data_IF_189633327153
#
_entry.id   IF_189633327153
#
_cell.length_a   1.000
_cell.length_b   1.000
_cell.length_c   1.000
_cell.angle_alpha   90.00
_cell.angle_beta   90.00
_cell.angle_gamma   90.00
#
_symmetry.space_group_name_H-M   'P 1'
#
loop_
_entity.id
_entity.type
_entity.pdbx_description
1 polymer ?
#
# COMPACT_ATOMS: atom_id res chain seq x y z
N UNK A 1 32.87 -3.29 37.05
CA UNK A 1 32.12 -4.67 37.57
C UNK A 1 30.98 -4.23 38.13
N UNK A 2 30.22 -5.10 38.31
CA UNK A 2 28.67 -4.97 38.78
C UNK A 2 28.49 -5.46 40.05
N UNK A 3 27.85 -4.81 41.41
CA UNK A 3 28.27 -5.01 42.46
C UNK A 3 26.51 -5.50 42.89
N UNK A 4 26.08 -6.46 43.60
CA UNK A 4 24.63 -6.82 43.96
C UNK A 4 25.28 -6.09 45.28
N UNK A 5 23.95 -4.80 45.57
CA UNK A 5 23.52 -4.63 47.41
C UNK A 5 22.21 -5.15 47.00
N UNK A 6 21.94 -5.91 48.25
CA UNK A 6 20.34 -6.01 48.41
C UNK A 6 19.64 -6.20 47.18
N UNK A 7 18.58 -5.80 47.27
CA UNK A 7 17.40 -5.87 46.22
C UNK A 7 18.55 -5.06 44.78
N UNK A 8 19.51 -3.94 44.26
CA UNK A 8 19.95 -3.88 43.59
C UNK A 8 20.98 -3.95 43.20
N UNK A 9 20.61 -4.44 41.41
CA UNK A 9 22.19 -4.59 40.43
C UNK A 9 22.59 -3.04 39.92
N UNK A 10 23.97 -2.54 40.87
CA UNK A 10 24.37 -1.68 39.90
C UNK A 10 25.47 -1.99 38.66
N UNK A 11 25.23 -1.25 37.37
CA UNK A 11 26.18 -1.76 36.19
C UNK A 11 27.12 -0.54 36.11
N UNK A 12 28.28 -1.40 35.87
CA UNK A 12 29.12 -0.48 35.89
C UNK A 12 29.19 0.79 34.38
N UNK A 13 29.52 1.84 34.83
CA UNK A 13 29.55 3.15 33.62
C UNK A 13 31.17 3.01 32.96
N UNK A 14 31.12 3.18 31.84
CA UNK A 14 31.95 3.64 30.73
C UNK A 14 31.78 4.21 29.76
N UNK A 15 32.64 5.27 29.57
CA UNK A 15 32.67 5.84 27.70
C UNK A 15 33.17 5.00 27.10
N UNK A 16 32.75 5.08 25.60
CA UNK A 16 32.53 4.63 24.25
C UNK A 16 34.00 3.77 24.07
N UNK A 17 34.97 5.07 24.51
CA UNK A 17 36.58 4.91 24.32
C UNK A 17 36.85 3.92 25.56
N UNK A 18 36.42 3.87 26.47
CA UNK A 18 36.67 3.06 27.54
C UNK A 18 36.32 1.69 27.34
N UNK A 19 35.06 1.82 27.38
CA UNK A 19 34.69 0.39 26.96
C UNK A 19 35.34 -0.33 25.88
N UNK A 20 35.93 0.41 24.57
CA UNK A 20 36.09 -0.37 23.60
C UNK A 20 37.50 -0.71 23.39
N UNK A 21 38.27 -0.21 24.86
CA UNK A 21 39.90 -0.68 24.83
C UNK A 21 39.77 -1.57 25.79
N UNK A 22 38.78 -2.47 26.62
CA UNK A 22 38.84 -3.48 27.76
C UNK A 22 39.30 -4.79 26.77
N UNK A 23 40.54 -5.20 27.32
CA UNK A 23 41.38 -6.22 26.55
C UNK A 23 39.94 -7.50 26.51
N UNK A 24 40.19 -8.51 27.04
CA UNK A 24 39.32 -9.90 26.83
C UNK A 24 37.89 -9.85 27.47
N UNK A 25 36.54 -9.35 27.11
CA UNK A 25 35.39 -9.40 28.23
C UNK A 25 34.63 -10.22 26.94
N UNK A 26 34.02 -11.12 28.65
CA UNK A 26 33.40 -11.95 28.61
C UNK A 26 31.82 -12.29 28.14
N UNK A 27 31.81 -12.59 26.88
CA UNK A 27 29.83 -12.84 26.60
C UNK A 27 29.09 -12.43 28.03
N UNK A 28 28.08 -11.84 27.15
CA UNK A 28 27.28 -11.62 28.72
C UNK A 28 27.52 -10.41 29.74
N UNK A 29 28.50 -9.77 29.43
CA UNK A 29 29.33 -8.75 30.17
C UNK A 29 28.13 -7.31 29.89
N UNK A 30 27.59 -6.59 30.60
CA UNK A 30 27.06 -5.49 30.90
C UNK A 30 27.11 -4.08 31.32
N UNK A 31 27.18 -3.05 30.27
CA UNK A 31 27.99 -1.89 30.42
C UNK A 31 26.88 -0.32 30.07
N UNK A 32 27.17 0.36 31.17
CA UNK A 32 26.43 1.58 30.60
C UNK A 32 27.28 2.27 30.15
N UNK A 33 26.93 2.96 28.85
CA UNK A 33 27.58 3.67 27.57
C UNK A 33 27.50 4.98 27.37
N UNK A 34 28.60 5.96 28.68
CA UNK A 34 28.20 7.27 28.86
C UNK A 34 27.69 8.12 27.68
N UNK A 35 28.51 8.04 26.14
CA UNK A 35 28.75 8.47 25.56
C UNK A 35 27.75 8.61 24.91
N UNK A 36 27.42 7.14 24.38
CA UNK A 36 26.05 6.89 23.76
C UNK A 36 24.71 7.08 24.75
N UNK A 37 24.81 7.40 25.94
CA UNK A 37 23.55 7.15 27.22
C UNK A 37 22.46 6.16 27.00
N UNK A 38 23.14 4.39 26.59
CA UNK A 38 22.82 3.09 26.53
C UNK A 38 23.38 2.22 27.36
N UNK A 39 22.77 1.27 27.80
CA UNK A 39 22.86 -0.06 27.89
C UNK A 39 23.74 -0.77 27.11
N UNK A 40 24.35 -1.29 26.95
CA UNK A 40 25.30 -2.52 26.26
C UNK A 40 25.93 -3.66 26.49
N UNK A 41 25.29 -4.62 25.55
CA UNK A 41 26.27 -6.33 26.30
C UNK A 41 26.82 -6.67 25.39
N UNK A 42 27.86 -7.21 25.64
CA UNK A 42 28.75 -7.87 24.83
C UNK A 42 28.48 -9.09 24.80
N UNK A 43 28.92 -9.53 23.05
CA UNK A 43 28.77 -11.10 22.99
C UNK A 43 29.93 -11.10 21.53
N UNK A 44 29.56 -12.51 21.09
CA UNK A 44 30.78 -13.00 19.94
C UNK A 44 31.17 -11.59 18.88
N UNK A 45 30.12 -10.64 18.58
CA UNK A 45 29.93 -9.87 17.58
C UNK A 45 30.41 -8.35 17.91
N UNK A 46 30.46 -8.40 19.20
CA UNK A 46 31.35 -7.43 20.10
C UNK A 46 29.99 -6.69 20.71
N UNK A 47 30.45 -5.51 21.11
CA UNK A 47 29.11 -4.51 22.20
C UNK A 47 27.42 -4.01 21.31
N UNK A 48 26.84 -4.53 21.50
CA UNK A 48 24.98 -4.42 21.51
C UNK A 48 24.41 -3.95 22.47
N UNK A 49 23.45 -2.82 22.31
CA UNK A 49 23.12 -2.12 22.81
C UNK A 49 22.32 -3.01 23.15
N UNK A 50 21.46 -3.03 24.92
CA UNK A 50 20.62 -3.89 25.18
C UNK A 50 19.08 -2.51 24.93
N UNK A 51 18.64 -2.50 23.85
CA UNK A 51 17.71 -1.97 23.04
C UNK A 51 15.53 -2.52 24.31
N UNK A 52 16.10 -1.69 25.61
CA UNK A 52 14.68 -2.14 25.74
C UNK A 52 14.09 -0.69 25.03
N UNK A 53 13.87 -1.25 23.68
CA UNK A 53 12.58 -0.70 23.26
C UNK A 53 11.55 0.31 24.16
N UNK A 54 11.81 1.47 24.31
CA UNK A 54 11.33 2.09 25.11
C UNK A 54 9.80 2.83 24.65
N UNK A 55 9.01 1.91 25.50
CA UNK A 55 7.42 2.12 24.83
C UNK A 55 6.74 3.03 24.32
N UNK A 56 6.58 3.19 22.98
CA UNK A 56 5.97 4.25 22.27
C UNK A 56 4.41 5.02 22.77
N UNK A 57 5.08 6.02 23.40
CA UNK A 57 3.22 6.74 23.37
C UNK A 57 3.34 7.75 22.45
N UNK A 58 2.15 7.50 21.70
CA UNK A 58 2.06 8.11 20.53
C UNK A 58 0.65 8.73 20.51
N UNK A 59 0.22 9.93 19.34
CA UNK A 59 -1.41 10.02 19.08
C UNK A 59 -1.48 9.90 17.82
N UNK A 60 -2.67 10.37 16.91
CA UNK A 60 -3.01 10.88 15.66
C UNK A 60 -3.78 9.37 15.03
N UNK A 61 -4.71 9.65 13.90
CA UNK A 61 -5.37 8.76 13.66
C UNK A 61 -6.78 8.50 14.20
N UNK A 62 -7.80 7.24 14.08
CA UNK A 62 -7.76 6.13 15.06
C UNK A 62 -7.13 5.31 15.57
N UNK A 63 -7.61 5.44 16.63
CA UNK A 63 -6.20 4.62 17.90
C UNK A 63 -7.04 2.98 18.21
N UNK A 64 -6.81 1.84 18.18
CA UNK A 64 -7.26 1.05 18.87
C UNK A 64 -6.39 0.07 19.41
N UNK A 65 -6.47 -0.21 20.61
CA UNK A 65 -5.51 -0.83 21.35
C UNK A 65 -6.11 -2.20 22.01
N UNK A 66 -7.02 -2.87 21.01
CA UNK A 66 -7.66 -3.90 21.21
C UNK A 66 -8.17 -5.07 19.79
N UNK A 67 -7.36 -4.50 19.02
CA UNK A 67 -7.82 -5.07 17.35
C UNK A 67 -6.39 -5.88 17.17
N UNK A 68 -5.26 -5.39 17.72
CA UNK A 68 -4.14 -6.46 17.66
C UNK A 68 -3.54 -6.79 19.07
N UNK A 69 -3.88 -7.80 19.82
CA UNK A 69 -2.89 -8.42 20.72
C UNK A 69 -1.66 -8.06 20.89
N UNK A 70 -0.95 -6.93 22.15
CA UNK A 70 -0.15 -6.57 22.38
C UNK A 70 0.40 -5.48 21.40
N UNK A 71 -0.33 -4.95 20.58
CA UNK A 71 -0.13 -3.79 19.72
C UNK A 71 -1.31 -2.90 20.04
N UNK A 72 -0.55 -1.23 19.85
CA UNK A 72 -1.50 0.15 19.61
C UNK A 72 -1.18 0.01 18.09
N UNK A 73 -2.53 0.54 17.80
CA UNK A 73 -2.95 0.40 15.96
C UNK A 73 -3.18 1.86 15.63
N UNK A 74 -2.72 2.70 14.78
CA UNK A 74 -3.65 4.01 14.37
C UNK A 74 -3.45 3.81 12.84
N UNK A 75 -4.87 4.14 12.42
CA UNK A 75 -5.52 4.32 11.24
C UNK A 75 -5.63 5.76 10.66
N UNK A 76 -5.04 5.72 9.36
CA UNK A 76 -5.26 7.35 8.88
C UNK A 76 -6.56 7.09 7.82
N UNK A 77 -7.52 7.57 8.09
CA UNK A 77 -8.39 7.65 6.09
C UNK A 77 -8.35 9.30 5.91
N UNK A 78 -7.63 10.22 6.34
CA UNK A 78 -7.56 11.16 6.03
C UNK A 78 -6.42 11.64 6.48
N UNK A 79 -5.52 13.06 5.34
CA UNK A 79 -4.07 13.23 5.86
C UNK A 79 -4.02 13.71 7.49
N UNK A 80 -3.05 13.69 8.05
CA UNK A 80 -2.87 13.93 9.77
C UNK A 80 -1.35 13.60 10.28
N UNK A 81 -1.12 13.91 11.48
CA UNK A 81 0.64 13.36 12.18
C UNK A 81 0.19 12.18 12.91
N UNK A 82 1.36 11.52 12.45
CA UNK A 82 1.09 10.56 13.75
C UNK A 82 2.73 11.38 14.54
N UNK A 83 1.98 11.40 15.75
CA UNK A 83 2.63 12.06 16.91
C UNK A 83 3.41 11.67 17.85
N UNK A 84 4.66 10.85 17.98
CA UNK A 84 5.33 10.34 19.08
C UNK A 84 5.46 11.32 20.22
N UNK A 85 5.05 11.14 21.24
CA UNK A 85 5.11 12.14 22.51
C UNK A 85 6.41 11.36 23.49
N UNK A 86 6.53 9.81 23.67
CA UNK A 86 7.43 9.72 24.36
C UNK A 86 7.95 8.50 23.84
N UNK A 87 9.57 8.07 24.32
CA UNK A 87 9.67 6.43 23.65
C UNK A 87 10.31 6.47 22.35
N UNK A 88 11.09 5.38 22.19
CA UNK A 88 11.76 5.11 20.70
C UNK A 88 11.75 3.38 20.23
N UNK A 89 11.28 3.18 19.30
CA UNK A 89 11.43 2.40 18.66
C UNK A 89 10.91 1.80 17.43
N UNK A 90 11.09 0.59 16.99
CA UNK A 90 10.24 0.47 15.11
C UNK A 90 8.82 0.51 15.41
N UNK A 91 8.49 1.37 14.26
CA UNK A 91 6.70 1.03 14.08
C UNK A 91 6.50 0.52 12.90
N UNK A 92 5.68 -0.61 12.84
CA UNK A 92 5.27 -1.13 11.62
C UNK A 92 4.30 -0.61 10.72
N UNK A 93 4.43 -0.46 9.78
CA UNK A 93 3.57 0.62 8.61
C UNK A 93 3.10 -0.06 7.37
N UNK A 94 1.40 0.23 6.79
CA UNK A 94 1.48 0.04 5.61
C UNK A 94 0.39 1.55 5.20
N UNK A 95 1.50 1.73 3.94
CA UNK A 95 1.06 3.09 3.46
C UNK A 95 0.36 2.46 1.85
N UNK A 96 -0.88 2.77 1.51
CA UNK A 96 -1.70 2.50 0.67
C UNK A 96 -2.14 4.06 -0.11
N UNK A 97 -2.12 4.21 -1.34
CA UNK A 97 -2.41 5.55 -2.47
C UNK A 97 -3.43 5.25 -2.34
N UNK A 98 -4.27 6.35 -3.24
CA UNK A 98 -5.30 6.26 -3.87
C UNK A 98 -5.35 5.38 -5.16
N UNK A 99 -6.72 4.97 -5.40
CA UNK A 99 -6.79 4.10 -6.33
C UNK A 99 -7.18 4.99 -7.98
N UNK A 100 -6.73 4.77 -9.11
CA UNK A 100 -7.14 4.94 -10.39
C UNK A 100 -8.79 5.24 -10.47
N UNK A 101 -9.71 6.02 -11.46
CA UNK A 101 -10.73 5.28 -12.02
C UNK A 101 -10.94 4.86 -12.97
N UNK A 102 -11.48 4.16 -13.41
CA UNK A 102 -12.24 3.31 -14.48
C UNK A 102 -12.14 4.57 -15.88
N UNK A 103 -11.99 3.98 -16.68
CA UNK A 103 -12.33 4.82 -17.88
C UNK A 103 -13.58 4.60 -18.62
N UNK A 104 -13.81 5.79 -19.44
CA UNK A 104 -15.02 7.09 -19.54
C UNK A 104 -15.21 6.24 -20.86
N UNK A 105 -16.57 5.81 -20.96
CA UNK A 105 -16.76 5.38 -22.76
C UNK A 105 -17.04 6.80 -23.97
N UNK A 106 -16.67 6.78 -24.62
CA UNK A 106 -17.04 7.79 -25.35
C UNK A 106 -18.37 8.13 -26.42
N UNK A 107 -18.46 8.98 -26.80
CA UNK A 107 -19.60 9.80 -27.75
C UNK A 107 -19.94 9.19 -28.79
N UNK A 108 -20.74 8.65 -29.28
CA UNK A 108 -21.13 7.85 -30.55
C UNK A 108 -21.50 6.21 -30.74
N UNK A 109 -22.31 5.70 -29.81
CA UNK A 109 -22.60 4.64 -30.39
C UNK A 109 -22.16 3.42 -29.22
N UNK A 110 -22.92 1.78 -29.57
CA UNK A 110 -22.43 1.50 -28.83
C UNK A 110 -20.85 0.62 -29.07
N UNK A 111 -20.01 0.09 -28.43
CA UNK A 111 -19.06 -1.01 -28.35
C UNK A 111 -17.82 -0.17 -27.94
N UNK A 112 -17.95 0.63 -26.82
CA UNK A 112 -16.31 1.36 -26.77
C UNK A 112 -16.26 1.14 -25.02
N UNK A 113 -15.71 0.16 -24.79
CA UNK A 113 -15.58 -0.70 -23.36
C UNK A 113 -14.27 -0.17 -23.24
N UNK A 114 -14.12 0.01 -21.57
CA UNK A 114 -13.01 0.98 -21.49
C UNK A 114 -12.74 -0.14 -20.44
N UNK A 115 -10.88 0.53 -20.10
CA UNK A 115 -10.05 -0.44 -18.76
C UNK A 115 -10.81 -0.35 -17.65
N UNK A 116 -10.45 -0.82 -16.48
CA UNK A 116 -10.70 -0.82 -15.37
C UNK A 116 -9.35 0.23 -14.70
N UNK A 117 -9.93 1.08 -13.55
CA UNK A 117 -8.45 1.92 -13.24
C UNK A 117 -7.51 0.72 -12.35
N UNK A 118 -6.07 1.28 -11.72
CA UNK A 118 -5.28 0.27 -11.02
C UNK A 118 -5.48 0.38 -9.72
N UNK A 119 -5.25 -0.41 -8.99
CA UNK A 119 -4.58 0.18 -7.15
C UNK A 119 -3.62 1.38 -7.11
N UNK A 120 -3.73 1.79 -6.42
CA UNK A 120 -3.38 2.67 -5.16
C UNK A 120 -1.62 1.54 -5.08
N UNK A 121 -0.37 1.94 -5.04
CA UNK A 121 0.63 1.63 -4.99
C UNK A 121 0.60 1.67 -3.94
N UNK A 122 1.58 0.11 -2.83
CA UNK A 122 1.01 -0.33 -1.82
C UNK A 122 2.29 -0.72 -1.46
N UNK A 123 2.94 -0.31 0.02
CA UNK A 123 4.07 -0.38 0.85
C UNK A 123 3.74 -0.32 2.34
N UNK A 124 4.76 -1.52 2.66
CA UNK A 124 5.01 -1.69 3.97
C UNK A 124 6.57 -2.03 4.56
N UNK A 125 6.50 -2.37 5.79
CA UNK A 125 7.63 -2.53 6.40
C UNK A 125 7.88 -2.02 7.87
N UNK A 126 9.08 -1.38 8.72
CA UNK A 126 8.89 -1.00 9.53
C UNK A 126 10.00 0.25 9.19
N UNK A 127 10.08 1.13 10.70
CA UNK A 127 10.65 2.34 10.63
C UNK A 127 10.82 2.50 12.09
N UNK A 128 12.43 3.17 12.31
CA UNK A 128 12.09 3.76 13.62
C UNK A 128 11.65 5.19 13.99
N UNK A 129 11.12 4.73 14.78
CA UNK A 129 10.59 6.33 15.00
C UNK A 129 11.09 6.75 16.78
N UNK A 130 11.51 8.34 17.07
CA UNK A 130 11.90 8.62 18.06
C UNK A 130 10.82 9.84 18.48
N UNK A 131 10.51 10.38 19.91
CA UNK A 131 9.69 11.48 19.67
C UNK A 131 9.75 12.64 18.71
N UNK A 132 8.66 12.96 18.16
CA UNK A 132 8.52 13.71 17.09
C UNK A 132 7.48 13.92 16.03
N UNK A 133 7.26 14.87 14.70
CA UNK A 133 6.23 14.21 14.60
C UNK A 133 6.11 13.92 12.99
N UNK A 134 5.38 13.05 12.51
CA UNK A 134 5.76 12.09 11.54
C UNK A 134 4.37 12.57 10.65
N UNK A 135 4.27 13.76 9.47
CA UNK A 135 3.27 13.56 8.68
C UNK A 135 2.75 12.09 7.99
N UNK A 136 1.20 12.45 8.02
CA UNK A 136 0.57 11.27 7.68
C UNK A 136 -0.20 11.81 5.86
N UNK A 137 0.36 11.80 4.66
CA UNK A 137 -0.92 12.38 3.52
C UNK A 137 -1.68 10.55 3.12
N UNK A 138 -2.93 10.81 2.81
CA UNK A 138 -3.82 9.76 2.44
C UNK A 138 -4.17 10.33 1.48
N UNK A 139 -3.90 10.06 0.12
CA UNK A 139 -4.21 9.97 -1.11
C UNK A 139 -6.24 9.98 -1.60
N UNK A 140 -6.15 10.49 -2.40
CA UNK A 140 -8.10 10.19 -2.18
C UNK A 140 -7.90 9.11 -3.63
N UNK A 141 -9.26 8.49 -4.55
CA UNK A 141 -9.12 8.06 -5.60
C UNK A 141 -9.75 8.93 -6.29
N UNK A 142 -8.91 8.48 -7.85
CA UNK A 142 -9.34 9.01 -9.01
C UNK A 142 -11.10 9.30 -9.74
N UNK A 143 -11.08 9.92 -10.10
CA UNK A 143 -12.86 9.97 -10.86
C UNK A 143 -12.62 9.26 -12.19
N UNK A 144 -13.37 9.72 -13.00
CA UNK A 144 -13.33 9.12 -14.19
C UNK A 144 -12.38 9.31 -15.16
N UNK A 145 -11.59 8.08 -15.46
CA UNK A 145 -10.63 8.58 -16.41
C UNK A 145 -9.27 9.15 -15.92
N UNK A 146 -9.16 9.38 -14.26
CA UNK A 146 -8.28 10.10 -13.79
C UNK A 146 -7.29 8.90 -12.93
N UNK A 147 -6.15 9.74 -12.33
CA UNK A 147 -5.27 9.39 -11.48
C UNK A 147 -5.79 9.37 -10.36
N UNK A 148 -5.52 8.22 -9.58
CA UNK A 148 -5.33 8.70 -7.66
C UNK A 148 -4.60 9.53 -6.81
N UNK A 149 -4.23 9.94 -5.86
CA UNK A 149 -3.45 11.03 -5.62
C UNK A 149 -2.61 9.70 -4.62
N UNK A 150 -1.10 10.06 -4.38
CA UNK A 150 -0.12 9.50 -3.45
C UNK A 150 -0.57 9.35 -1.87
N UNK A 151 0.22 8.60 -1.46
CA UNK A 151 -0.39 8.47 -0.09
C UNK A 151 1.43 8.62 0.72
N UNK A 152 1.58 9.14 1.65
CA UNK A 152 2.82 9.06 2.27
C UNK A 152 2.69 8.58 4.13
N UNK A 153 3.89 8.59 4.74
CA UNK A 153 4.54 8.55 5.91
C UNK A 153 5.30 8.35 6.62
N UNK A 154 5.97 9.55 6.63
CA UNK A 154 7.54 10.05 6.88
C UNK A 154 8.24 10.17 6.11
N UNK A 155 8.92 9.22 4.65
CA UNK A 155 9.59 9.13 3.85
C UNK A 155 9.19 8.15 3.08
N UNK A 156 8.12 7.55 3.85
CA UNK A 156 7.79 6.55 3.24
C UNK A 156 6.49 6.81 2.06
N UNK A 157 6.53 6.48 0.74
CA UNK A 157 5.86 7.34 -0.75
C UNK A 157 4.98 6.41 -1.38
N UNK A 158 3.88 6.00 -1.00
CA UNK A 158 3.12 4.77 -2.71
C UNK A 158 2.54 5.77 -3.14
N UNK A 159 2.61 5.13 -4.40
CA UNK A 159 2.51 5.81 -5.66
C UNK A 159 1.18 5.76 -6.27
N UNK A 160 0.21 6.93 -6.48
CA UNK A 160 -0.93 6.74 -6.91
C UNK A 160 -1.34 5.67 -7.72
N UNK A 161 -2.59 5.20 -7.77
CA UNK A 161 -3.03 4.39 -9.23
C UNK A 161 -3.01 4.63 -10.63
N UNK A 162 -2.93 3.94 -11.45
CA UNK A 162 -3.51 4.38 -12.81
C UNK A 162 -4.97 4.15 -13.10
N UNK A 163 -4.98 5.58 -14.04
CA UNK A 163 -6.03 5.10 -14.91
C UNK A 163 -6.39 4.53 -15.83
N UNK A 164 -8.08 4.05 -15.58
CA UNK A 164 -8.71 3.47 -16.92
C UNK A 164 -8.07 4.05 -17.85
N UNK A 165 -8.12 2.90 -19.47
CA UNK A 165 -8.04 3.70 -20.52
C UNK A 165 -9.36 3.73 -21.22
N UNK A 166 -10.05 5.01 -21.87
CA UNK A 166 -11.16 5.27 -22.31
C UNK A 166 -11.10 6.36 -23.51
N UNK A 167 -12.05 7.02 -23.79
CA UNK A 167 -12.20 7.99 -24.84
C UNK A 167 -12.74 9.49 -23.91
N UNK A 168 -12.07 10.64 -24.11
CA UNK A 168 -11.62 10.79 -25.59
C UNK A 168 -10.41 10.97 -24.61
N UNK A 169 -9.98 10.44 -24.15
CA UNK A 169 -8.17 10.76 -24.29
C UNK A 169 -7.27 9.92 -24.48
N UNK A 170 -7.23 9.18 -24.18
CA UNK A 170 -6.20 7.64 -24.62
C UNK A 170 -7.10 6.38 -24.61
N UNK A 171 -6.95 5.31 -25.25
CA UNK A 171 -7.50 4.14 -25.56
C UNK A 171 -6.62 3.13 -24.18
N UNK A 172 -4.91 3.56 -24.38
CA UNK A 172 -4.29 2.93 -23.09
C UNK A 172 -4.63 3.81 -21.56
N UNK A 173 -4.41 2.12 -20.62
CA UNK A 173 -4.25 2.18 -19.31
C UNK A 173 -3.22 3.33 -18.95
N UNK A 174 -3.14 4.41 -17.94
CA UNK A 174 -2.19 5.19 -17.27
C UNK A 174 -1.21 4.05 -16.07
N UNK A 175 -0.42 4.96 -15.78
CA UNK A 175 0.59 4.00 -15.85
C UNK A 175 0.57 4.54 -13.51
N UNK A 176 0.88 3.72 -13.06
CA UNK A 176 0.61 3.82 -11.54
C UNK A 176 1.19 3.29 -10.32
N UNK A 177 1.43 3.08 -9.09
CA UNK A 177 1.77 2.11 -8.04
C UNK A 177 1.47 0.72 -9.13
N UNK A 178 -0.13 0.26 -9.37
CA UNK A 178 -0.84 -0.25 -10.04
C UNK A 178 -1.20 0.10 -11.67
N UNK A 179 -1.03 -0.15 -12.75
CA UNK A 179 -1.56 0.46 -14.16
C UNK A 179 -2.94 0.19 -14.25
N UNK A 180 -3.49 0.77 -15.04
CA UNK A 180 -5.00 0.92 -15.34
C UNK A 180 -4.87 0.21 -16.48
N UNK A 181 -6.21 -0.71 -16.65
CA UNK A 181 -6.48 -1.60 -18.14
C UNK A 181 -6.47 -0.93 -18.95
N UNK A 182 -5.81 -0.99 -20.36
CA UNK A 182 -6.57 -0.43 -21.97
C UNK A 182 -8.04 -0.80 -21.89
N UNK A 183 -8.41 0.23 -22.64
CA UNK A 183 -9.49 -0.03 -23.60
C UNK A 183 -9.96 -0.85 -24.68
N UNK A 184 -11.03 -1.26 -25.01
CA UNK A 184 -11.09 -2.31 -26.36
C UNK A 184 -10.07 -1.08 -27.86
N UNK A 185 -10.20 -1.85 -28.44
CA UNK A 185 -9.21 -1.54 -29.91
C UNK A 185 -7.92 -1.48 -29.27
N UNK A 186 -7.50 -2.20 -28.80
CA UNK A 186 -5.85 -3.06 -28.16
C UNK A 186 -5.50 -1.75 -27.27
N UNK A 187 -5.73 -1.40 -26.98
CA UNK A 187 -5.36 0.01 -25.64
C UNK A 187 -4.49 -1.13 -24.98
N UNK A 188 -3.45 -0.79 -24.60
CA UNK A 188 -1.83 -1.54 -23.82
C UNK A 188 -2.40 -1.20 -22.45
N UNK A 189 -2.22 -2.46 -20.85
CA UNK A 189 -2.25 -1.91 -19.95
C UNK A 189 -0.98 -1.19 -19.59
N UNK A 190 -1.49 -0.13 -18.67
CA UNK A 190 -0.70 0.76 -18.25
C UNK A 190 0.71 0.13 -17.07
N UNK A 191 1.52 0.89 -17.04
CA UNK A 191 2.64 -0.14 -16.18
C UNK A 191 2.78 -0.04 -14.43
N UNK A 192 2.99 -0.84 -13.92
CA UNK A 192 2.94 -0.67 -12.81
C UNK A 192 4.14 -0.43 -11.91
N UNK A 193 4.43 0.19 -11.13
CA UNK A 193 5.48 0.41 -9.79
C UNK A 193 6.33 -0.48 -9.78
N UNK A 194 7.35 -0.78 -9.66
CA UNK A 194 8.08 -2.19 -9.29
C UNK A 194 8.07 -2.14 -7.34
N UNK A 195 8.00 -3.12 -7.12
CA UNK A 195 7.64 -3.12 -5.36
C UNK A 195 6.50 -2.73 -5.07
N UNK A 196 5.46 -1.84 -6.10
CA UNK A 196 4.65 -1.47 -5.30
C UNK A 196 3.25 -1.48 -6.30
N UNK A 197 3.28 -2.74 -7.11
CA UNK A 197 2.07 -3.00 -8.30
C UNK A 197 2.31 -3.39 -9.40
N UNK A 198 1.60 -4.12 -10.45
CA UNK A 198 1.59 -4.54 -11.26
C UNK A 198 0.63 -3.81 -12.51
N UNK A 199 1.32 -4.10 -13.87
CA UNK A 199 0.49 -3.56 -14.85
C UNK A 199 -1.03 -4.06 -14.76
N UNK A 200 -1.71 -3.63 -15.98
CA UNK A 200 -3.37 -3.07 -15.98
C UNK A 200 -3.35 -4.94 -17.29
N UNK A 201 -4.16 -5.06 -17.31
CA UNK A 201 -4.50 -5.71 -18.75
C UNK A 201 -4.57 -4.90 -19.85
N UNK A 202 -4.75 -6.09 -21.19
CA UNK A 202 -4.64 -5.03 -22.40
C UNK A 202 -6.18 -5.21 -22.65
N UNK A 203 -6.95 -4.24 -23.28
CA UNK A 203 -7.92 -4.38 -24.35
C UNK A 203 -8.16 -5.08 -25.82
N UNK A 204 -9.20 -5.60 -25.68
CA UNK A 204 -9.40 -6.57 -27.00
C UNK A 204 -10.35 -6.01 -27.91
N UNK A 205 -10.39 -6.25 -29.38
CA UNK A 205 -11.23 -5.75 -30.00
C UNK A 205 -12.23 -6.60 -30.79
N UNK A 206 -12.22 -8.12 -30.67
CA UNK A 206 -13.29 -9.27 -30.78
C UNK A 206 -13.27 -9.97 -29.58
N UNK A 207 -14.68 -10.22 -28.72
CA UNK A 207 -15.57 -9.10 -28.49
C UNK A 207 -14.84 -7.70 -28.21
N UNK A 208 -15.55 -6.70 -28.13
CA UNK A 208 -15.10 -5.09 -27.79
C UNK A 208 -14.97 -5.72 -26.40
N UNK A 209 -13.84 -5.41 -25.48
CA UNK A 209 -13.12 -5.31 -24.37
C UNK A 209 -12.64 -4.80 -23.36
N UNK A 210 -12.80 -3.90 -22.32
CA UNK A 210 -11.70 -3.22 -21.86
C UNK A 210 -10.89 -4.30 -20.65
N UNK A 211 -9.53 -3.97 -20.73
CA UNK A 211 -8.58 -4.82 -19.22
C UNK A 211 -8.85 -4.05 -18.13
N UNK A 212 -8.80 -5.65 -17.28
CA UNK A 212 -8.55 -4.90 -16.01
C UNK A 212 -7.79 -4.27 -15.38
N UNK A 213 -7.89 -3.63 -14.60
CA UNK A 213 -6.75 -2.69 -13.78
C UNK A 213 -5.63 -3.82 -12.78
N UNK A 214 -4.63 -3.02 -12.61
CA UNK A 214 -3.54 -3.57 -11.85
C UNK A 214 -3.87 -3.64 -10.51
N UNK A 215 -3.28 -5.01 -9.77
CA UNK A 215 -3.71 -5.08 -8.01
C UNK A 215 -2.46 -4.94 -7.54
N UNK A 216 -2.02 -4.63 -6.18
CA UNK A 216 -0.55 -4.93 -5.76
C UNK A 216 0.07 -6.09 -5.96
N UNK A 217 -0.80 -7.18 -5.88
CA UNK A 217 0.03 -8.47 -6.03
C UNK A 217 0.17 -9.01 -7.61
N UNK A 218 -1.09 -8.86 -8.26
CA UNK A 218 -0.87 -9.23 -9.86
C UNK A 218 -1.33 -8.82 -10.98
N UNK A 219 -1.11 -8.59 -12.01
CA UNK A 219 -1.92 -8.01 -13.12
C UNK A 219 -3.13 -8.11 -13.02
N UNK A 220 -3.72 -7.17 -13.90
CA UNK A 220 -4.96 -6.76 -14.27
C UNK A 220 -5.38 -8.09 -15.21
N UNK A 221 -6.76 -8.73 -15.45
CA UNK A 221 -6.73 -9.62 -16.59
C UNK A 221 -6.63 -8.55 -18.00
N UNK A 222 -6.55 -9.35 -19.46
CA UNK A 222 -6.72 -8.95 -20.15
C UNK A 222 -8.45 -9.13 -20.69
N UNK A 223 -8.72 -8.19 -21.74
CA UNK A 223 -10.38 -8.22 -22.30
C UNK A 223 -10.89 -9.96 -22.87
N UNK A 224 -11.81 -10.92 -22.27
CA UNK A 224 -12.15 -11.79 -23.41
C UNK A 224 -11.83 -11.55 -24.69
N UNK A 225 -11.44 -12.69 -25.49
CA UNK A 225 -10.86 -12.34 -27.15
C UNK A 225 -10.21 -13.54 -27.39
N UNK A 226 -10.09 -13.54 -29.02
CA UNK A 226 -9.40 -14.33 -29.80
C UNK A 226 -7.82 -13.78 -29.46
N UNK A 227 -7.12 -13.42 -28.86
CA UNK A 227 -5.44 -13.08 -28.75
C UNK A 227 -4.49 -14.38 -29.31
N UNK A 228 -4.00 -14.48 -30.08
CA UNK A 228 -3.07 -15.55 -30.79
C UNK A 228 -2.15 -16.50 -29.59
N UNK A 229 -2.07 -15.47 -28.40
CA UNK A 229 -1.73 -16.01 -26.84
C UNK A 229 -2.58 -17.21 -25.98
N UNK A 230 -3.63 -17.19 -26.35
CA UNK A 230 -4.40 -18.32 -25.66
C UNK A 230 -5.38 -18.09 -24.19
N UNK A 231 -5.09 -16.82 -23.88
CA UNK A 231 -5.77 -16.49 -22.30
C UNK A 231 -7.01 -15.69 -22.95
N UNK A 232 -8.19 -16.96 -22.05
CA UNK A 232 -9.73 -15.69 -22.51
C UNK A 232 -9.76 -15.06 -21.10
N UNK A 233 -9.08 -14.23 -20.92
CA UNK A 233 -9.22 -13.09 -20.04
C UNK A 233 -10.33 -12.81 -19.64
N UNK A 234 -10.89 -12.46 -18.76
CA UNK A 234 -12.06 -12.21 -18.03
C UNK A 234 -12.58 -10.65 -17.18
N UNK A 235 -11.40 -9.99 -18.22
CA UNK A 235 -11.14 -8.39 -17.31
C UNK A 235 -11.07 -7.87 -15.87
N UNK A 236 -10.79 -9.09 -15.56
CA UNK A 236 -10.73 -8.71 -13.77
C UNK A 236 -9.98 -7.62 -13.09
N UNK A 237 -9.63 -7.49 -12.19
CA UNK A 237 -8.90 -6.53 -11.92
C UNK A 237 -7.85 -7.63 -11.10
N UNK A 238 -7.14 -7.37 -10.89
CA UNK A 238 -5.51 -7.68 -10.44
C UNK A 238 -5.87 -7.41 -9.05
N UNK A 239 -5.02 -8.94 -8.10
CA UNK A 239 -5.42 -9.26 -6.60
C UNK A 239 -4.49 -8.54 -5.63
N UNK A 240 -5.40 -8.23 -4.95
CA UNK A 240 -4.66 -6.98 -3.56
C UNK A 240 -3.84 -7.87 -2.67
N UNK A 241 -3.28 -7.27 -1.84
CA UNK A 241 -2.43 -7.80 -0.59
C UNK A 241 -3.09 -7.67 0.42
N UNK A 242 -3.34 -9.41 0.99
CA UNK A 242 -3.90 -9.41 2.70
C UNK A 242 -2.36 -9.12 3.41
N UNK A 243 -3.08 -8.59 4.87
CA UNK A 243 -2.34 -7.89 5.68
C UNK A 243 -2.89 -8.33 7.20
N UNK A 244 -2.42 -8.95 8.22
CA UNK A 244 -2.86 -8.51 9.58
C UNK A 244 -2.59 -7.43 10.55
N UNK A 245 -1.64 -6.54 9.86
CA UNK A 245 -1.06 -5.35 10.74
C UNK A 245 -2.48 -4.58 11.75
N UNK A 246 -3.37 -4.85 11.48
CA UNK A 246 -4.93 -4.45 12.34
C UNK A 246 -5.46 -5.66 12.95
N UNK A 247 -4.70 -7.07 12.76
CA UNK A 247 -5.03 -7.96 14.02
C UNK A 247 -5.59 -9.44 13.23
N UNK A 248 -6.70 -8.60 12.44
CA UNK A 248 -7.54 -9.71 11.45
C UNK A 248 -6.94 -9.45 9.97
N UNK A 249 -6.68 -10.54 9.07
CA UNK A 249 -6.25 -10.18 7.20
C UNK A 249 -7.25 -9.21 6.92
N UNK A 250 -6.63 -8.40 6.03
CA UNK A 250 -7.66 -7.31 5.58
C UNK A 250 -6.92 -7.43 3.74
N UNK A 251 -7.52 -7.57 3.29
CA UNK A 251 -7.12 -7.46 1.61
C UNK A 251 -7.35 -6.18 1.17
N UNK A 252 -6.31 -5.89 0.73
CA UNK A 252 -6.45 -4.16 0.08
C UNK A 252 -5.69 -4.21 -1.32
N UNK A 253 -5.73 -2.87 -2.01
CA UNK A 253 -5.20 -2.43 -2.89
C UNK A 253 -5.69 -3.55 -4.13
N UNK A 254 -6.72 -3.87 -4.38
CA UNK A 254 -6.93 -4.57 -5.61
C UNK A 254 -7.55 -4.09 -6.66
N UNK A 255 -7.30 -4.40 -7.81
CA UNK A 255 -7.25 -3.55 -9.57
C UNK A 255 -9.60 -3.35 -9.47
N UNK A 256 -9.27 -2.46 -10.33
CA UNK A 256 -11.24 -2.48 -10.93
C UNK A 256 -11.18 -3.40 -12.10
N UNK A 257 -12.32 -4.16 -12.17
CA UNK A 257 -12.54 -4.82 -13.85
C UNK A 257 -12.85 -3.87 -14.96
N UNK A 258 -12.46 -4.60 -16.11
CA UNK A 258 -12.70 -3.62 -17.05
C UNK A 258 -13.95 -4.30 -17.71
N UNK A 259 -14.84 -3.53 -18.70
CA UNK A 259 -16.02 -3.13 -19.50
C UNK A 259 -15.93 -4.08 -19.90
N UNK A 260 -17.04 -5.09 -20.15
CA UNK A 260 -17.30 -6.07 -21.06
C UNK A 260 -17.87 -5.97 -22.16
N UNK A 261 -17.59 -6.91 -23.16
CA UNK A 261 -17.51 -6.65 -25.03
C UNK A 261 -18.33 -8.10 -25.24
N UNK A 262 -19.68 -8.53 -24.54
CA UNK A 262 -20.17 -9.72 -25.11
C UNK A 262 -19.78 -11.28 -24.17
N UNK A 263 -19.10 -10.86 -23.18
CA UNK A 263 -18.77 -11.63 -21.72
C UNK A 263 -18.93 -11.09 -20.60
N UNK A 264 -19.33 -11.89 -19.45
CA UNK A 264 -19.10 -11.41 -17.79
C UNK A 264 -18.27 -9.88 -17.57
N UNK A 265 -18.81 -9.14 -16.82
CA UNK A 265 -18.77 -8.24 -16.21
C UNK A 265 -16.87 -8.53 -15.61
N UNK A 266 -16.50 -7.67 -15.84
CA UNK A 266 -14.94 -7.65 -15.05
C UNK A 266 -15.58 -7.87 -13.51
N UNK A 267 -14.55 -8.86 -12.79
CA UNK A 267 -14.94 -8.59 -11.67
C UNK A 267 -13.40 -7.51 -10.91
N UNK A 268 -14.28 -6.62 -10.15
CA UNK A 268 -13.18 -5.80 -9.39
C UNK A 268 -12.66 -7.47 -8.13
N UNK A 269 -11.43 -6.52 -7.51
CA UNK A 269 -10.57 -7.24 -6.41
C UNK A 269 -10.34 -6.58 -5.41
N UNK A 270 -10.58 -7.00 -4.04
CA UNK A 270 -10.04 -6.12 -2.82
C UNK A 270 -10.91 -4.73 -2.31
N UNK A 271 -11.83 -4.94 -2.91
CA UNK A 271 -12.51 -3.74 -2.70
C UNK A 271 -12.93 -2.87 -4.23
N UNK A 272 -11.99 -3.76 -4.92
CA UNK A 272 -12.64 -2.19 -6.04
C UNK A 272 -13.55 -2.95 -7.67
N UNK A 273 -13.91 -1.37 -7.90
CA UNK A 273 -15.18 -1.65 -8.95
C UNK A 273 -15.45 -2.87 -9.80
N UNK A 274 -16.27 -3.50 -10.30
CA UNK A 274 -16.41 -4.16 -10.94
C UNK A 274 -16.62 -2.82 -12.08
N UNK A 275 -16.37 -3.80 -13.09
CA UNK A 275 -16.57 -3.33 -14.86
C UNK A 275 -18.13 -3.46 -14.97
N UNK A 276 -18.40 -2.54 -16.41
CA UNK A 276 -19.95 -2.48 -16.87
C UNK A 276 -20.80 -1.80 -15.72
N UNK A 277 -20.28 -0.95 -14.99
CA UNK A 277 -21.11 0.05 -13.85
C UNK A 277 -20.20 0.96 -13.30
N UNK A 278 -21.17 2.16 -13.02
CA UNK A 278 -20.61 3.23 -12.42
C UNK A 278 -20.17 3.73 -10.76
N UNK A 279 -20.33 2.21 -10.42
CA UNK A 279 -19.80 1.76 -9.39
C UNK A 279 -18.16 2.13 -8.44
N UNK A 280 -18.06 3.27 -7.71
CA UNK A 280 -17.23 3.02 -7.10
C UNK A 280 -16.26 1.92 -6.41
N UNK A 281 -14.65 2.54 -6.29
CA UNK A 281 -14.04 1.16 -5.96
C UNK A 281 -14.37 1.46 -4.11
N UNK A 282 -14.38 0.55 -3.11
CA UNK A 282 -14.71 1.10 -1.53
C UNK A 282 -14.22 2.06 -1.08
N UNK A 283 -14.13 3.04 -0.02
CA UNK A 283 -13.10 4.18 0.32
C UNK A 283 -12.23 3.14 1.33
N UNK A 284 -11.47 3.78 1.92
CA UNK A 284 -10.35 3.64 2.06
C UNK A 284 -9.37 2.27 1.92
N UNK A 285 -9.43 1.74 0.68
CA UNK A 285 -9.08 0.40 0.43
C UNK A 285 -7.72 1.12 -0.92
N UNK A 286 -7.57 1.52 -1.49
CA UNK A 286 -6.99 2.31 -2.17
C UNK A 286 -7.17 1.34 -3.82
N UNK A 287 -8.29 0.80 -4.07
CA UNK A 287 -8.64 -0.07 -4.95
C UNK A 287 -9.10 0.90 -6.32
N UNK A 288 -9.03 -0.25 -7.17
CA UNK A 288 -9.26 0.51 -8.44
C UNK A 288 -10.83 0.28 -8.80
N UNK A 289 -11.19 1.89 -9.99
CA UNK A 289 -12.75 1.75 -9.94
C UNK A 289 -13.12 1.09 -11.33
N UNK A 290 -14.12 0.68 -11.90
CA UNK A 290 -14.48 -0.16 -13.08
C UNK A 290 -14.72 0.58 -14.12
N UNK A 291 -14.05 0.00 -15.29
CA UNK A 291 -14.44 0.23 -16.35
C UNK A 291 -15.63 0.48 -16.98
N UNK A 292 -16.33 1.11 -17.91
CA UNK A 292 -17.86 1.17 -18.52
C UNK A 292 -17.68 0.64 -19.72
N UNK A 293 -19.14 0.02 -20.06
CA UNK A 293 -19.61 -0.63 -21.27
C UNK A 293 -20.15 0.33 -22.04
N UNK A 294 -19.64 0.86 -23.19
CA UNK A 294 -20.04 1.30 -23.79
C UNK A 294 -21.27 2.79 -23.81
N UNK A 295 -21.42 3.54 -24.90
CA UNK A 295 -22.06 4.78 -24.45
C UNK A 295 -21.57 5.87 -23.68
N UNK A 296 -22.52 6.85 -23.24
CA UNK A 296 -22.33 8.36 -22.64
C UNK A 296 -22.17 7.88 -21.16
N UNK A 297 -21.58 6.76 -20.50
CA UNK A 297 -21.48 6.50 -19.40
C UNK A 297 -19.57 6.74 -18.71
N UNK A 298 -19.57 7.16 -17.30
CA UNK A 298 -18.21 6.98 -16.83
C UNK A 298 -18.13 5.68 -16.44
N UNK A 299 -16.80 5.18 -16.43
CA UNK A 299 -16.41 4.58 -15.34
C UNK A 299 -16.37 4.38 -13.60
N UNK A 300 -16.55 3.58 -12.82
CA UNK A 300 -16.40 3.92 -11.57
C UNK A 300 -14.93 4.88 -10.56
N UNK A 301 -15.24 5.77 -9.89
CA UNK A 301 -14.18 6.03 -9.25
C UNK A 301 -13.39 5.56 -8.18
N UNK A 302 -12.19 5.35 -8.31
CA UNK A 302 -11.22 4.50 -7.46
C UNK A 302 -11.40 4.91 -6.22
N UNK A 303 -11.14 4.44 -5.21
CA UNK A 303 -11.18 3.97 -3.65
C UNK A 303 -9.74 5.18 -3.04
N UNK A 304 -10.29 5.97 -2.32
CA UNK A 304 -9.30 6.35 -1.43
C UNK A 304 -8.46 5.30 -0.53
N UNK A 305 -6.76 5.69 -0.81
CA UNK A 305 -6.37 5.50 0.51
C UNK A 305 -6.28 5.27 2.03
N UNK A 306 -5.33 4.73 2.52
CA UNK A 306 -4.98 3.91 3.66
C UNK A 306 -3.83 3.84 4.09
N UNK A 307 -3.31 4.69 5.51
CA UNK A 307 -2.06 4.32 6.24
C UNK A 307 -2.45 3.86 7.64
N UNK A 308 -1.87 2.80 8.07
CA UNK A 308 -1.78 2.30 8.62
C UNK A 308 -0.59 1.87 9.40
N UNK A 309 -0.79 2.22 11.11
CA UNK A 309 0.83 2.13 11.78
C UNK A 309 0.63 1.69 12.96
N UNK A 310 1.29 0.45 13.38
CA UNK A 310 1.56 -0.42 14.30
C UNK A 310 2.90 -0.28 15.41
N UNK A 311 2.46 -0.13 16.72
CA UNK A 311 3.75 -0.50 17.63
C UNK A 311 3.36 -1.57 18.64
N UNK A 312 4.21 -2.44 19.63
CA UNK A 312 3.99 -3.10 20.58
C UNK A 312 4.13 -2.11 21.85
N UNK A 313 2.69 -2.78 22.86
CA UNK A 313 2.76 -1.28 23.95
C UNK A 313 3.05 -2.33 25.14
#
# INVERSE_FOLDING_TARGET
MSKLHGNRVEIGTLSTSAKNSLGSVPNGTIVYDTDLNEIQYYNPQGWLPISTGQKINATGGSISNSSRSGYRVHTFTSPGTFQVTSGSNDVEYRVIAGGGGGGQGGVGGAGFETGGGGAGGHATGTTPVTPGNYPVSVGGGGGNTAFGTASSFSNVNAVRGGAGGGRPNTVDGGPGGSGGGGAYNHGEGGTGTGGQGNPGGKGTQQPNSGGGGGGSVGAGSPGPGSHPTGGGGNSAGGPGTSSSITGSPVTLAGGGGGGPGGGGNGAGQAGGGPGNTSNPAQPNTGSGGGGHRGGYGGGGSGGSGIVVIAYPV
#
